data_IF_916613728302
#
_entry.id   IF_916613728302
#
_cell.length_a   1.000
_cell.length_b   1.000
_cell.length_c   1.000
_cell.angle_alpha   90.00
_cell.angle_beta   90.00
_cell.angle_gamma   90.00
#
_symmetry.space_group_name_H-M   'P 1'
#
loop_
_entity.id
_entity.type
_entity.pdbx_description
1 polymer ?
#
# COMPACT_ATOMS: atom_id res chain seq x y z
N UNK A 1 -19.64 -24.28 -17.02
CA UNK A 1 -20.75 -23.61 -16.67
C UNK A 1 -20.86 -24.19 -15.05
N UNK A 2 -20.28 -24.03 -14.00
CA UNK A 2 -20.32 -24.70 -12.71
C UNK A 2 -21.32 -24.55 -11.76
N UNK A 3 -22.28 -25.15 -11.68
CA UNK A 3 -23.84 -24.67 -11.14
C UNK A 3 -23.36 -24.71 -9.43
N UNK A 4 -23.46 -23.69 -9.26
CA UNK A 4 -23.30 -23.79 -7.13
C UNK A 4 -24.88 -23.94 -6.97
N UNK A 5 -24.64 -25.12 -6.39
CA UNK A 5 -26.05 -25.64 -6.21
C UNK A 5 -26.03 -25.29 -4.28
N UNK A 6 -26.74 -24.47 -4.31
CA UNK A 6 -27.18 -23.68 -2.90
C UNK A 6 -27.90 -25.38 -2.09
N UNK A 7 -27.50 -25.58 -1.25
CA UNK A 7 -28.21 -26.39 -0.54
C UNK A 7 -29.51 -26.01 0.01
N UNK A 8 -30.55 -26.66 -0.79
CA UNK A 8 -32.18 -26.63 -0.31
C UNK A 8 -32.31 -27.25 0.58
N UNK A 9 -33.00 -27.00 1.86
CA UNK A 9 -33.28 -28.01 2.78
C UNK A 9 -35.10 -28.88 2.60
N UNK A 10 -35.62 -29.46 2.73
CA UNK A 10 -36.73 -30.02 1.89
C UNK A 10 -37.74 -29.40 2.48
N UNK A 11 -38.90 -28.82 1.89
CA UNK A 11 -39.87 -28.74 2.24
C UNK A 11 -40.78 -28.28 3.60
N UNK A 12 -40.44 -29.46 4.14
CA UNK A 12 -40.64 -29.90 5.42
C UNK A 12 -39.69 -30.03 7.02
N UNK A 13 -38.66 -29.55 6.29
CA UNK A 13 -37.54 -29.94 7.41
C UNK A 13 -36.55 -28.23 7.65
N UNK A 14 -36.99 -28.08 8.92
CA UNK A 14 -36.57 -26.20 9.59
C UNK A 14 -34.93 -27.05 9.98
N UNK A 15 -34.06 -25.97 9.84
CA UNK A 15 -32.57 -25.98 10.30
C UNK A 15 -32.81 -25.35 11.39
N UNK A 16 -32.50 -25.89 12.63
CA UNK A 16 -32.85 -25.52 14.11
C UNK A 16 -31.35 -25.56 14.60
N UNK A 17 -30.10 -24.32 14.18
CA UNK A 17 -28.92 -24.50 14.54
C UNK A 17 -29.30 -24.19 16.36
N UNK A 18 -28.62 -24.93 17.29
CA UNK A 18 -28.87 -24.72 18.85
C UNK A 18 -27.19 -24.13 18.63
N UNK A 19 -27.30 -23.13 20.06
CA UNK A 19 -26.96 -22.63 20.18
C UNK A 19 -25.07 -23.02 20.63
N UNK A 20 -25.24 -23.86 20.78
CA UNK A 20 -23.89 -24.72 20.69
C UNK A 20 -23.17 -24.98 19.51
N UNK A 21 -24.01 -25.22 18.14
CA UNK A 21 -23.28 -25.00 16.39
C UNK A 21 -23.13 -23.94 16.18
N UNK A 22 -23.35 -22.85 16.96
CA UNK A 22 -23.37 -21.55 16.48
C UNK A 22 -21.51 -21.03 17.18
N UNK A 23 -21.35 -21.94 18.79
CA UNK A 23 -19.93 -21.76 18.79
C UNK A 23 -19.37 -22.60 18.31
N UNK A 24 -19.42 -23.98 17.70
CA UNK A 24 -18.65 -24.83 16.69
C UNK A 24 -17.89 -23.94 15.40
N UNK A 25 -19.33 -23.15 14.64
CA UNK A 25 -18.89 -22.31 13.64
C UNK A 25 -17.99 -21.12 14.05
N UNK A 26 -17.93 -20.65 15.34
CA UNK A 26 -17.33 -19.30 15.68
C UNK A 26 -15.41 -20.08 16.25
N UNK A 27 -16.05 -21.47 16.98
CA UNK A 27 -14.44 -22.21 16.86
C UNK A 27 -13.55 -22.30 15.72
N UNK A 28 -14.13 -22.83 14.32
CA UNK A 28 -14.09 -23.19 13.02
C UNK A 28 -13.46 -21.95 12.33
N UNK A 29 -14.07 -20.82 12.93
CA UNK A 29 -13.80 -19.38 12.45
C UNK A 29 -12.63 -18.74 13.28
N UNK A 30 -12.52 -19.15 14.62
CA UNK A 30 -10.91 -19.32 15.35
C UNK A 30 -9.87 -20.45 14.74
N UNK A 31 -10.39 -21.15 14.11
CA UNK A 31 -9.15 -22.18 13.32
C UNK A 31 -8.68 -21.94 12.07
N UNK A 32 -9.43 -20.20 11.57
CA UNK A 32 -8.96 -19.81 10.28
C UNK A 32 -7.73 -18.70 11.02
N UNK A 33 -7.10 -18.37 12.14
CA UNK A 33 -6.06 -17.54 13.29
C UNK A 33 -5.22 -18.24 12.81
N UNK A 34 -5.00 -19.10 12.33
CA UNK A 34 -3.00 -19.71 12.27
C UNK A 34 -1.76 -18.65 11.89
N UNK A 35 -2.67 -18.18 10.51
CA UNK A 35 -1.71 -17.14 9.67
C UNK A 35 -1.76 -15.78 10.45
N UNK A 36 -3.38 -15.59 11.02
CA UNK A 36 -3.05 -14.40 11.73
C UNK A 36 -2.20 -14.49 13.05
N UNK A 37 -2.82 -15.27 14.03
CA UNK A 37 -1.63 -15.32 14.90
C UNK A 37 -0.05 -15.57 14.40
N UNK A 38 0.35 -16.30 13.67
CA UNK A 38 1.35 -16.44 13.20
C UNK A 38 2.31 -14.63 12.88
N UNK A 39 1.39 -14.32 12.22
CA UNK A 39 2.07 -12.72 11.95
C UNK A 39 1.82 -12.10 12.95
N UNK A 40 0.90 -11.97 13.92
CA UNK A 40 0.91 -11.58 15.44
C UNK A 40 1.97 -11.77 16.15
N UNK A 41 2.52 -13.27 16.16
CA UNK A 41 3.36 -13.74 16.88
C UNK A 41 4.89 -12.98 16.55
N UNK A 42 5.61 -13.44 15.16
CA UNK A 42 6.72 -12.51 14.37
C UNK A 42 6.54 -11.28 14.64
N UNK A 43 5.74 -10.94 14.50
CA UNK A 43 5.40 -9.44 14.81
C UNK A 43 6.06 -8.95 16.28
N UNK A 44 5.19 -9.02 16.99
CA UNK A 44 5.61 -9.35 18.57
C UNK A 44 7.48 -9.66 19.07
N UNK A 45 7.70 -10.31 17.79
CA UNK A 45 9.33 -11.24 18.51
C UNK A 45 9.95 -9.40 18.06
N UNK A 46 9.48 -9.20 16.77
CA UNK A 46 10.40 -7.94 16.19
C UNK A 46 10.35 -6.72 16.68
N UNK A 47 9.07 -6.37 17.51
CA UNK A 47 8.90 -5.58 18.49
C UNK A 47 9.96 -5.17 19.46
N UNK A 48 9.74 -7.02 20.03
CA UNK A 48 10.14 -7.06 21.58
C UNK A 48 12.03 -6.53 21.15
N UNK A 49 12.22 -7.12 20.06
CA UNK A 49 13.86 -6.71 19.80
C UNK A 49 14.21 -5.39 20.12
N UNK A 50 13.48 -4.80 19.14
CA UNK A 50 13.51 -3.09 18.78
C UNK A 50 12.88 -2.51 20.27
N UNK A 51 12.17 -2.74 20.95
CA UNK A 51 11.40 -2.31 22.17
C UNK A 51 10.57 -1.12 22.08
N UNK A 52 10.21 -0.93 20.19
CA UNK A 52 8.73 -0.16 20.13
C UNK A 52 8.45 -1.12 18.66
N UNK A 53 7.02 -0.69 18.49
CA UNK A 53 6.58 -0.71 17.06
C UNK A 53 7.19 -0.73 15.83
N UNK A 54 8.01 -1.69 15.39
CA UNK A 54 8.49 -1.65 13.73
C UNK A 54 8.04 -0.81 12.87
N UNK A 55 8.80 0.10 12.05
CA UNK A 55 8.03 0.49 11.24
C UNK A 55 7.76 -1.06 9.72
N UNK A 56 6.88 -0.37 8.70
CA UNK A 56 6.53 -1.59 7.86
C UNK A 56 7.66 -2.33 7.52
N UNK A 57 9.28 -1.18 6.70
CA UNK A 57 10.25 -1.70 6.18
C UNK A 57 10.86 -2.58 7.38
N UNK A 58 11.35 -2.50 8.80
CA UNK A 58 11.37 -2.59 9.54
C UNK A 58 11.16 -4.20 9.82
N UNK A 59 9.86 -3.86 9.91
CA UNK A 59 8.99 -5.54 9.74
C UNK A 59 9.19 -6.46 8.14
N UNK A 60 9.48 -5.76 7.61
CA UNK A 60 9.68 -6.75 6.50
C UNK A 60 11.37 -7.39 6.29
N UNK A 61 12.25 -6.53 7.17
CA UNK A 61 13.69 -7.08 6.97
C UNK A 61 14.15 -8.14 7.88
N UNK A 62 12.86 -7.76 8.97
CA UNK A 62 13.66 -8.68 10.56
C UNK A 62 12.54 -9.69 10.50
N UNK A 63 11.42 -9.49 10.37
CA UNK A 63 9.97 -10.14 10.58
C UNK A 63 10.45 -11.79 9.68
N UNK A 64 9.83 -12.91 10.78
CA UNK A 64 10.23 -14.10 10.10
C UNK A 64 8.92 -14.40 9.46
N UNK A 65 7.78 -13.48 9.16
CA UNK A 65 6.82 -13.79 8.30
C UNK A 65 7.25 -12.40 6.38
N UNK A 66 6.78 -13.27 5.66
CA UNK A 66 6.75 -12.16 4.88
C UNK A 66 5.47 -10.81 5.29
N UNK A 67 5.87 -9.62 4.83
CA UNK A 67 4.97 -8.68 5.36
C UNK A 67 4.05 -8.44 4.39
N UNK A 68 4.11 -9.00 3.44
CA UNK A 68 2.81 -8.56 2.28
C UNK A 68 1.94 -10.05 3.25
N UNK A 69 1.74 -10.57 3.97
CA UNK A 69 0.96 -11.43 4.95
C UNK A 69 -0.44 -10.35 5.50
N UNK A 70 0.72 -9.10 5.90
CA UNK A 70 0.17 -8.24 6.44
C UNK A 70 -1.25 -7.64 6.23
N UNK A 71 -1.22 -6.84 4.77
CA UNK A 71 -1.95 -6.03 4.18
C UNK A 71 -2.93 -7.32 3.55
N UNK A 72 -2.62 -8.71 3.54
CA UNK A 72 -3.58 -9.99 3.04
C UNK A 72 -4.62 -9.67 4.21
N UNK A 73 -4.12 -10.19 4.84
CA UNK A 73 -5.28 -10.26 6.39
C UNK A 73 -6.10 -10.00 6.80
N UNK A 74 -4.94 -8.28 7.40
CA UNK A 74 -5.55 -7.14 7.85
C UNK A 74 -6.10 -6.38 7.04
N UNK A 75 -5.77 -5.92 5.40
CA UNK A 75 -5.97 -4.65 4.42
C UNK A 75 -4.83 -3.75 4.62
N UNK A 76 -4.04 -3.65 5.62
CA UNK A 76 -2.72 -2.95 5.54
C UNK A 76 -2.15 -2.89 6.81
N UNK A 77 -0.84 -3.14 6.73
CA UNK A 77 -0.04 -2.57 7.93
C UNK A 77 -0.49 -2.34 8.97
N UNK A 78 -1.33 -0.74 9.06
CA UNK A 78 -1.89 -0.42 9.78
C UNK A 78 -3.21 -0.71 10.55
N UNK A 79 -4.11 -1.87 9.16
CA UNK A 79 -5.05 -2.49 9.66
C UNK A 79 -4.51 -3.56 10.51
N UNK A 80 -3.25 -3.89 10.86
CA UNK A 80 -2.63 -5.00 11.62
C UNK A 80 -2.52 -4.21 12.45
N UNK A 81 -2.06 -3.27 12.94
CA UNK A 81 -2.19 -2.18 14.44
C UNK A 81 -3.15 -1.89 14.85
N UNK A 82 -3.69 -1.52 13.85
CA UNK A 82 -5.58 -1.19 14.51
C UNK A 82 -5.85 -2.52 15.14
N UNK A 83 -5.87 -4.19 14.18
CA UNK A 83 -6.62 -5.37 14.94
C UNK A 83 -6.15 -5.50 16.23
N UNK A 84 -4.53 -5.33 16.12
CA UNK A 84 -3.94 -5.86 17.56
C UNK A 84 -4.01 -5.03 18.33
N UNK A 85 -4.63 -3.56 18.55
CA UNK A 85 -5.00 -2.91 19.60
C UNK A 85 -3.44 -2.14 20.10
N UNK A 86 -2.82 -1.48 18.97
CA UNK A 86 -1.55 -1.54 18.86
C UNK A 86 -1.70 0.37 18.96
N UNK A 87 -2.75 0.77 18.55
CA UNK A 87 -3.00 2.31 17.99
C UNK A 87 -3.39 2.87 19.13
N UNK A 88 -3.27 3.98 19.65
CA UNK A 88 -3.89 4.83 20.52
C UNK A 88 -5.19 4.67 19.87
N UNK A 89 -6.49 5.54 20.75
CA UNK A 89 -7.62 5.86 20.57
C UNK A 89 -7.72 7.08 19.35
N UNK A 90 -6.82 7.88 19.53
CA UNK A 90 -7.05 9.27 18.41
C UNK A 90 -6.89 7.96 16.85
N UNK A 91 -5.14 7.61 17.65
CA UNK A 91 -4.88 7.04 15.90
C UNK A 91 -5.91 5.83 15.36
N UNK A 92 -6.63 5.38 15.97
CA UNK A 92 -7.63 4.28 15.80
C UNK A 92 -8.50 4.99 15.37
N UNK A 93 -9.26 6.56 15.61
CA UNK A 93 -10.13 7.08 14.70
C UNK A 93 -9.47 7.67 13.45
N UNK A 94 -8.43 8.11 13.27
CA UNK A 94 -7.80 8.11 12.50
C UNK A 94 -7.20 7.00 11.16
N UNK A 95 -7.29 5.69 11.68
CA UNK A 95 -7.04 4.90 10.74
C UNK A 95 -8.49 4.28 9.79
N UNK A 96 -9.63 4.64 11.05
CA UNK A 96 -10.99 4.32 10.44
C UNK A 96 -11.51 5.48 9.16
N UNK A 97 -11.09 6.78 9.42
CA UNK A 97 -11.57 7.46 8.67
C UNK A 97 -10.53 7.20 7.61
N UNK A 98 -9.81 6.78 7.08
CA UNK A 98 -8.35 6.70 6.28
C UNK A 98 -8.22 5.57 5.59
N UNK A 99 -8.98 4.20 6.47
CA UNK A 99 -8.66 2.69 5.92
C UNK A 99 -8.51 2.69 4.41
N UNK A 100 -9.65 3.04 3.63
CA UNK A 100 -9.90 3.47 2.04
C UNK A 100 -8.72 4.00 1.37
N UNK A 101 -8.05 4.98 1.96
CA UNK A 101 -6.71 5.52 1.20
C UNK A 101 -5.40 4.69 1.37
N UNK A 102 -5.09 4.22 2.98
CA UNK A 102 -3.75 3.14 3.23
C UNK A 102 -4.31 1.81 2.64
N UNK A 103 -5.07 1.43 2.37
CA UNK A 103 -5.51 -0.08 1.33
C UNK A 103 -5.03 0.15 -0.25
N UNK A 104 -5.51 1.54 -0.18
CA UNK A 104 -5.32 2.13 -2.01
C UNK A 104 -3.88 2.25 -2.23
N UNK A 105 -3.39 2.69 -1.10
CA UNK A 105 -2.37 2.80 -1.56
C UNK A 105 -1.16 1.37 -1.58
N UNK A 106 -1.37 0.70 -0.33
CA UNK A 106 -0.73 -0.51 0.10
C UNK A 106 -1.36 -2.02 -0.97
N UNK A 107 -2.26 -1.70 -1.74
CA UNK A 107 -2.73 -2.55 -2.53
C UNK A 107 -2.70 -2.32 -4.34
N UNK A 108 -2.69 -0.88 -4.79
CA UNK A 108 -2.24 -0.72 -5.58
C UNK A 108 -1.24 -1.79 -6.91
N UNK A 109 -1.45 -2.03 -7.96
CA UNK A 109 -0.43 -3.43 -8.51
C UNK A 109 0.74 -2.54 -9.20
N UNK A 110 1.88 -2.66 -8.84
CA UNK A 110 3.19 -2.59 -9.27
C UNK A 110 3.81 -3.43 -9.92
N UNK A 111 3.43 -2.87 -11.28
CA UNK A 111 4.46 -3.55 -12.53
C UNK A 111 5.67 -3.28 -13.08
N UNK A 112 6.02 -1.67 -12.64
CA UNK A 112 7.08 -0.93 -12.65
C UNK A 112 6.82 -0.08 -10.50
N UNK A 113 7.71 1.13 -10.53
CA UNK A 113 7.29 1.49 -9.23
C UNK A 113 6.83 2.98 -9.00
N UNK A 114 6.61 3.30 -10.96
CA UNK A 114 6.47 4.63 -11.25
C UNK A 114 5.27 5.22 -10.03
N UNK A 115 3.72 4.67 -9.41
CA UNK A 115 3.09 4.87 -8.79
C UNK A 115 3.12 5.44 -7.15
N UNK A 116 4.78 4.36 -6.74
CA UNK A 116 5.20 4.75 -5.38
C UNK A 116 6.27 5.92 -5.21
N UNK A 117 6.77 6.16 -7.42
CA UNK A 117 8.16 7.47 -6.97
C UNK A 117 7.13 8.54 -7.18
N UNK A 118 5.71 8.52 -7.73
CA UNK A 118 5.04 9.92 -7.50
C UNK A 118 4.70 9.95 -5.87
N UNK A 119 3.88 9.23 -5.15
CA UNK A 119 3.71 8.94 -4.01
C UNK A 119 5.12 9.90 -3.33
N UNK A 120 5.87 8.88 -3.65
CA UNK A 120 7.26 9.36 -2.77
C UNK A 120 7.40 10.90 -3.29
N UNK A 121 7.38 11.29 -4.23
CA UNK A 121 7.61 12.83 -4.62
C UNK A 121 7.07 13.80 -3.49
N UNK A 122 5.69 13.36 -3.68
CA UNK A 122 4.56 13.90 -2.90
C UNK A 122 5.23 14.23 -1.46
N UNK A 123 4.88 13.14 -0.57
CA UNK A 123 5.47 13.04 0.88
C UNK A 123 7.43 13.67 0.76
N UNK A 124 7.67 13.70 0.05
CA UNK A 124 9.12 14.49 0.00
C UNK A 124 8.94 16.03 -0.22
N UNK A 125 8.08 16.71 -0.23
CA UNK A 125 7.47 18.07 0.15
C UNK A 125 7.27 18.42 1.65
N UNK A 126 7.30 17.05 2.58
CA UNK A 126 7.21 17.32 3.96
C UNK A 126 5.57 17.33 4.38
N UNK A 127 5.34 17.56 5.91
CA UNK A 127 4.38 16.50 6.17
C UNK A 127 3.30 17.62 6.01
N UNK A 128 3.20 19.13 5.99
CA UNK A 128 2.06 20.12 5.72
C UNK A 128 2.42 19.97 4.37
N UNK A 129 2.94 19.45 3.36
CA UNK A 129 2.69 20.38 1.95
C UNK A 129 2.43 18.77 1.36
N UNK A 130 2.49 17.28 1.87
CA UNK A 130 2.06 15.97 0.49
C UNK A 130 1.29 15.66 0.06
N UNK A 131 0.26 16.23 0.72
CA UNK A 131 -1.21 16.32 -0.20
C UNK A 131 -1.74 17.38 -1.10
N UNK A 132 -0.89 18.26 -1.43
CA UNK A 132 -0.96 19.25 -2.37
C UNK A 132 -1.01 18.71 -3.93
N UNK A 133 -1.72 18.94 -4.65
CA UNK A 133 -1.92 18.34 -5.62
C UNK A 133 -0.18 18.88 -6.68
N UNK A 134 -0.16 18.09 -7.55
CA UNK A 134 0.92 17.85 -8.80
C UNK A 134 0.88 17.79 -10.11
N UNK A 135 1.41 18.18 -10.81
CA UNK A 135 1.92 18.04 -12.02
C UNK A 135 2.92 17.43 -12.74
N UNK A 136 2.89 16.35 -13.98
CA UNK A 136 4.03 15.52 -14.42
C UNK A 136 5.12 16.35 -14.44
N UNK A 137 4.79 17.61 -14.85
CA UNK A 137 6.07 18.69 -14.89
C UNK A 137 7.02 18.91 -13.93
N UNK A 138 6.59 19.15 -12.74
CA UNK A 138 6.70 19.63 -11.15
C UNK A 138 7.53 18.33 -10.88
N UNK A 139 7.19 16.84 -10.74
CA UNK A 139 7.80 15.75 -10.61
C UNK A 139 8.96 15.06 -11.32
N UNK A 140 9.07 15.63 -12.67
CA UNK A 140 9.75 14.98 -13.94
C UNK A 140 11.35 14.95 -13.51
N UNK A 141 11.58 15.72 -13.09
CA UNK A 141 13.29 15.58 -12.88
C UNK A 141 13.39 14.71 -11.45
N UNK A 142 12.25 14.37 -10.36
CA UNK A 142 12.69 13.48 -9.29
C UNK A 142 12.42 12.07 -9.54
N UNK A 143 11.44 12.05 -10.65
CA UNK A 143 10.76 10.66 -10.76
C UNK A 143 12.06 10.22 -11.64
N UNK A 144 13.25 10.99 -12.72
CA UNK A 144 14.12 10.64 -13.94
C UNK A 144 15.00 10.55 -12.16
N UNK A 145 15.29 11.30 -11.81
CA UNK A 145 17.05 11.25 -10.92
C UNK A 145 16.30 10.08 -9.97
N UNK A 146 15.08 9.32 -9.36
CA UNK A 146 15.07 8.65 -8.47
C UNK A 146 15.21 7.21 -8.98
N UNK A 147 15.10 6.85 -10.39
CA UNK A 147 15.11 5.84 -11.20
C UNK A 147 16.29 5.43 -11.97
N UNK A 148 17.32 6.66 -12.19
CA UNK A 148 18.59 6.70 -13.07
C UNK A 148 19.60 6.36 -11.86
N UNK A 149 19.97 7.29 -10.83
CA UNK A 149 20.80 7.57 -9.45
C UNK A 149 21.49 5.97 -9.74
N UNK A 150 20.38 5.09 -8.96
CA UNK A 150 21.08 3.70 -8.49
C UNK A 150 20.84 2.21 -10.11
N UNK A 151 21.61 1.68 -10.16
CA UNK A 151 21.73 0.86 -11.32
C UNK A 151 20.85 0.29 -11.56
N UNK A 152 20.37 -0.77 -10.12
CA UNK A 152 19.50 -1.52 -9.99
C UNK A 152 17.90 -1.06 -10.08
N UNK A 153 17.58 0.09 -9.78
CA UNK A 153 16.60 0.77 -10.24
C UNK A 153 15.95 1.15 -11.54
N UNK A 154 17.69 1.40 -11.98
CA UNK A 154 17.43 1.86 -13.61
C UNK A 154 17.22 0.44 -14.60
N UNK A 155 18.35 -0.58 -14.36
CA UNK A 155 17.99 -1.49 -14.97
C UNK A 155 16.29 -2.45 -14.74
N UNK A 156 15.44 -2.15 -13.63
CA UNK A 156 14.41 -2.75 -13.50
C UNK A 156 13.40 -2.10 -14.07
N UNK A 157 13.14 -1.02 -14.05
CA UNK A 157 12.23 -0.04 -14.36
C UNK A 157 12.50 0.25 -15.81
N UNK A 158 14.05 0.86 -16.41
CA UNK A 158 13.98 1.51 -17.08
C UNK A 158 15.18 1.19 -18.22
N UNK A 159 14.91 -0.64 -18.34
CA UNK A 159 15.80 -1.25 -19.24
C UNK A 159 15.11 -1.30 -20.78
N UNK A 160 13.91 -1.08 -20.95
CA UNK A 160 12.82 -1.66 -21.62
C UNK A 160 13.42 -0.89 -22.99
N UNK A 161 13.81 -1.07 -24.40
CA UNK A 161 14.35 -0.43 -25.50
C UNK A 161 14.05 0.66 -25.62
N UNK A 162 12.78 1.63 -25.55
CA UNK A 162 12.06 2.31 -25.86
C UNK A 162 13.32 3.39 -24.57
N UNK A 163 13.12 3.40 -23.19
CA UNK A 163 13.52 3.84 -22.31
C UNK A 163 15.09 3.99 -22.37
N UNK A 164 16.04 3.29 -22.79
CA UNK A 164 17.88 3.39 -22.89
C UNK A 164 17.70 4.99 -23.10
N UNK A 165 16.76 5.50 -24.29
CA UNK A 165 17.05 7.08 -24.66
C UNK A 165 16.48 7.86 -23.39
N UNK A 166 16.22 7.44 -22.02
CA UNK A 166 15.75 8.25 -21.45
C UNK A 166 16.66 8.38 -20.05
N UNK A 167 17.95 7.87 -20.05
CA UNK A 167 18.91 7.63 -19.40
C UNK A 167 19.61 9.00 -18.67
N UNK A 168 19.93 9.77 -19.98
CA UNK A 168 20.38 10.91 -19.97
C UNK A 168 19.23 11.93 -19.74
N UNK A 169 19.38 13.03 -18.75
CA UNK A 169 18.50 14.49 -18.65
C UNK A 169 19.05 14.85 -19.51
N UNK A 170 17.75 15.92 -20.35
CA UNK A 170 18.02 16.97 -21.28
C UNK A 170 16.98 17.62 -22.06
N UNK A 171 16.23 18.55 -22.42
CA UNK A 171 14.89 19.04 -22.54
C UNK A 171 13.95 18.08 -23.29
N UNK A 172 14.61 17.15 -24.22
CA UNK A 172 13.57 15.77 -25.07
C UNK A 172 13.41 14.94 -23.64
N UNK A 173 14.46 14.44 -23.03
CA UNK A 173 13.97 13.52 -21.86
C UNK A 173 12.99 13.92 -20.94
N UNK A 174 13.05 15.23 -20.84
CA UNK A 174 11.94 15.91 -19.59
C UNK A 174 10.46 15.60 -20.23
N UNK A 175 10.79 16.26 -21.45
CA UNK A 175 9.07 16.52 -21.91
C UNK A 175 8.79 14.49 -22.28
N UNK A 176 9.39 13.73 -22.72
CA UNK A 176 9.25 12.45 -22.39
C UNK A 176 8.75 11.74 -21.23
N UNK A 177 9.66 12.13 -20.21
CA UNK A 177 9.32 11.72 -18.34
C UNK A 177 8.20 11.94 -18.56
N UNK A 178 7.58 13.37 -18.75
CA UNK A 178 6.07 14.01 -18.93
C UNK A 178 5.28 13.48 -18.94
N UNK A 179 5.24 13.18 -20.31
CA UNK A 179 4.13 12.15 -20.89
C UNK A 179 4.50 11.13 -20.16
N UNK A 180 5.46 10.15 -20.06
CA UNK A 180 5.55 9.25 -19.58
C UNK A 180 4.71 9.22 -17.64
N UNK A 181 5.27 10.01 -17.18
CA UNK A 181 4.34 9.92 -15.97
C UNK A 181 2.45 10.74 -15.76
N UNK A 182 2.42 11.55 -16.73
CA UNK A 182 0.86 11.81 -17.19
C UNK A 182 0.49 10.27 -17.53
N UNK A 183 0.60 9.33 -18.78
CA UNK A 183 0.35 8.40 -19.27
C UNK A 183 0.00 7.42 -18.48
N UNK A 184 1.28 6.87 -17.74
CA UNK A 184 1.48 6.12 -16.06
C UNK A 184 2.72 6.58 -15.26
N UNK A 185 2.41 6.65 -13.82
CA UNK A 185 1.50 5.95 -13.59
C UNK A 185 -0.04 7.14 -12.73
N UNK A 186 0.22 8.23 -13.73
CA UNK A 186 -1.28 9.19 -13.03
C UNK A 186 -2.25 8.58 -12.93
N UNK A 187 -2.97 8.73 -14.27
CA UNK A 187 -3.75 8.60 -15.51
C UNK A 187 -3.88 7.15 -14.83
N UNK A 188 -3.42 5.76 -14.93
CA UNK A 188 -3.38 4.67 -14.49
C UNK A 188 -3.81 4.57 -12.93
N UNK A 189 -3.25 5.29 -12.20
CA UNK A 189 -3.48 4.95 -10.67
C UNK A 189 -5.17 5.44 -10.53
N UNK A 190 -5.22 6.91 -11.07
CA UNK A 190 -7.11 7.77 -11.28
C UNK A 190 -8.10 7.12 -11.82
N UNK A 191 -7.68 6.13 -12.76
CA UNK A 191 -8.81 5.12 -13.33
C UNK A 191 -8.97 3.96 -12.42
N UNK A 192 -7.70 3.17 -11.48
CA UNK A 192 -8.36 1.96 -11.21
C UNK A 192 -9.59 2.49 -9.72
N UNK A 193 -10.30 1.38 -10.54
CA UNK A 193 -11.35 0.73 -9.35
C UNK A 193 -11.25 1.24 -8.20
N UNK A 194 -12.09 1.84 -7.54
CA UNK A 194 -11.84 2.57 -5.90
C UNK A 194 -10.68 2.57 -5.51
N UNK A 195 -10.10 3.83 -6.07
CA UNK A 195 -8.70 4.55 -6.39
C UNK A 195 -9.20 6.05 -5.25
N UNK A 196 -8.27 6.38 -4.97
CA UNK A 196 -8.22 7.14 -3.85
C UNK A 196 -7.64 8.26 -4.21
N UNK A 197 -6.93 8.56 -5.52
CA UNK A 197 -6.89 9.57 -6.13
C UNK A 197 -7.12 9.83 -7.67
N UNK A 198 -6.95 11.42 -7.68
CA UNK A 198 -7.50 11.80 -9.18
C UNK A 198 -6.20 12.51 -10.45
N UNK A 199 -7.33 12.70 -11.05
CA UNK A 199 -5.75 13.32 -12.32
C UNK A 199 -7.18 13.65 -12.80
N UNK A 200 -7.27 14.92 -13.55
CA UNK A 200 -7.90 15.79 -14.20
C UNK A 200 -7.51 17.50 -14.65
N UNK A 201 -7.32 17.69 -15.96
CA UNK A 201 -6.71 18.85 -16.93
C UNK A 201 -5.24 18.59 -16.31
N UNK A 202 -4.40 17.62 -16.03
CA UNK A 202 -3.02 17.24 -15.87
C UNK A 202 -2.84 17.54 -14.75
N UNK A 203 -3.50 17.71 -13.49
CA UNK A 203 -3.57 17.75 -11.87
C UNK A 203 -4.09 16.33 -11.65
N UNK A 204 -2.98 16.09 -10.73
CA UNK A 204 -2.85 14.92 -9.76
C UNK A 204 -3.19 15.05 -8.55
N UNK A 205 -4.01 14.66 -7.54
CA UNK A 205 -4.75 15.07 -6.49
C UNK A 205 -5.46 14.00 -5.43
N UNK A 206 -5.19 13.85 -4.13
CA UNK A 206 -5.39 12.61 -3.54
C UNK A 206 -6.91 13.15 -3.06
N UNK A 207 -7.65 12.01 -3.36
CA UNK A 207 -9.13 12.16 -2.24
C UNK A 207 -9.07 11.84 -1.25
N UNK A 208 -8.29 12.52 -0.52
CA UNK A 208 -8.22 12.71 1.38
C UNK A 208 -8.49 13.75 1.67
N UNK A 209 -9.19 13.99 3.05
CA UNK A 209 -9.37 14.81 3.71
C UNK A 209 -8.97 14.29 5.68
N UNK A 210 -8.03 15.56 5.70
CA UNK A 210 -7.75 15.23 7.34
C UNK A 210 -8.72 16.45 7.90
N UNK A 211 -8.93 16.09 9.18
CA UNK A 211 -9.22 17.41 9.79
C UNK A 211 -8.79 18.43 10.44
N UNK A 212 -7.26 18.31 10.90
CA UNK A 212 -6.30 19.08 11.58
C UNK A 212 -4.78 18.76 11.45
N UNK A 213 -4.00 19.43 11.58
CA UNK A 213 -2.96 18.89 11.60
C UNK A 213 -2.00 17.17 12.39
N UNK A 214 -2.79 17.18 13.14
CA UNK A 214 -2.17 15.79 13.81
C UNK A 214 -2.44 15.18 13.54
N UNK A 215 -3.98 14.93 12.69
CA UNK A 215 -4.63 13.79 11.74
C UNK A 215 -3.36 13.63 10.77
N UNK A 216 -3.01 14.85 10.04
CA UNK A 216 -2.11 15.33 8.76
C UNK A 216 -0.68 14.43 8.85
N UNK A 217 -0.50 14.72 10.10
CA UNK A 217 1.21 14.05 10.75
C UNK A 217 1.08 12.53 10.88
N UNK A 218 -0.24 12.11 11.37
CA UNK A 218 -0.48 10.33 11.71
C UNK A 218 -0.62 10.08 10.44
N UNK A 219 -1.15 10.48 9.20
CA UNK A 219 -1.38 9.80 8.13
C UNK A 219 -0.39 10.04 7.42
N UNK A 220 0.55 11.25 7.04
CA UNK A 220 1.40 10.87 6.49
C UNK A 220 2.82 10.03 7.11
N UNK A 221 3.14 9.98 7.70
CA UNK A 221 3.91 8.81 8.76
C UNK A 221 3.30 7.44 8.07
N UNK A 222 2.09 7.31 8.42
CA UNK A 222 2.12 5.76 8.14
C UNK A 222 1.62 6.15 6.47
N UNK A 223 1.61 6.73 5.58
CA UNK A 223 1.70 6.64 4.09
C UNK A 223 3.07 6.60 3.28
N UNK A 224 4.17 7.56 4.30
CA UNK A 224 5.60 7.19 4.14
C UNK A 224 5.86 5.73 4.57
N UNK A 225 5.62 4.79 5.74
CA UNK A 225 5.95 3.80 6.33
C UNK A 225 6.11 2.74 4.09
N UNK A 226 4.50 3.03 4.48
CA UNK A 226 3.94 2.00 3.29
C UNK A 226 4.68 2.05 1.86
N UNK A 227 5.00 3.55 1.92
CA UNK A 227 5.68 4.31 0.49
C UNK A 227 6.85 3.50 0.56
N UNK A 228 8.03 3.58 1.33
CA UNK A 228 9.10 2.91 1.68
C UNK A 228 8.91 1.38 1.53
N UNK A 229 8.51 0.91 2.54
CA UNK A 229 8.57 -0.25 2.44
C UNK A 229 7.74 -0.83 1.04
N UNK A 230 6.89 -0.83 0.00
CA UNK A 230 6.67 -0.88 -1.18
C UNK A 230 7.87 -1.11 -2.30
N UNK A 231 8.49 0.42 -2.00
CA UNK A 231 9.37 0.60 -2.98
C UNK A 231 10.71 -0.33 -2.47
N UNK A 232 11.11 -0.62 -1.73
CA UNK A 232 12.02 -1.58 -1.11
C UNK A 232 11.33 -2.85 -1.48
N UNK A 233 10.60 -3.27 -0.87
CA UNK A 233 9.91 -4.71 -1.86
C UNK A 233 10.05 -4.67 -2.79
N UNK A 234 9.65 -3.96 -3.80
CA UNK A 234 9.30 -4.23 -5.38
C UNK A 234 10.84 -4.12 -5.96
N UNK A 235 12.25 -3.67 -5.31
CA UNK A 235 13.23 -3.98 -5.87
C UNK A 235 14.18 -4.63 -5.27
N UNK A 236 13.82 -5.39 -4.48
CA UNK A 236 14.27 -6.53 -4.21
C UNK A 236 13.85 -7.94 -4.78
N UNK A 237 12.79 -7.82 -5.33
CA UNK A 237 11.94 -9.09 -5.86
C UNK A 237 12.73 -9.22 -7.46
N UNK A 238 13.41 -10.56 -7.02
CA UNK A 238 14.37 -10.80 -8.90
C UNK A 238 15.75 -10.27 -8.69
N UNK A 239 16.36 -9.59 -7.37
CA UNK A 239 17.76 -9.69 -7.45
C UNK A 239 18.27 -10.56 -5.93
N UNK A 240 18.82 -11.61 -6.64
CA UNK A 240 19.48 -12.45 -5.73
C UNK A 240 19.93 -11.30 -4.72
N UNK A 241 19.80 -11.87 -3.45
CA UNK A 241 20.80 -11.25 -2.03
C UNK A 241 22.32 -11.86 -2.40
#
# INVERSE_FOLDING_TARGET
MMDSAVPEVPANCGIHLETRVVNLLQELSRKRLPRREKLHQDFLDVKRELGRIPTYLELHLMGRSKSIGYRNEFGSYVGFLYWAELLSPAEGEVYVRHEAWLRDVEKTVMNKSYKMIVLLYMLERGEAHWMDPITPGEMARFFHMYLTEKEYRKRKDFSDKDKLALWEWNERTATRIEKLINDMPMSMWSGAKGSMTRFEDGVFSLNVQVKDAEEQAVLYRWTKEICLYRLHAYFERGNPS
#
